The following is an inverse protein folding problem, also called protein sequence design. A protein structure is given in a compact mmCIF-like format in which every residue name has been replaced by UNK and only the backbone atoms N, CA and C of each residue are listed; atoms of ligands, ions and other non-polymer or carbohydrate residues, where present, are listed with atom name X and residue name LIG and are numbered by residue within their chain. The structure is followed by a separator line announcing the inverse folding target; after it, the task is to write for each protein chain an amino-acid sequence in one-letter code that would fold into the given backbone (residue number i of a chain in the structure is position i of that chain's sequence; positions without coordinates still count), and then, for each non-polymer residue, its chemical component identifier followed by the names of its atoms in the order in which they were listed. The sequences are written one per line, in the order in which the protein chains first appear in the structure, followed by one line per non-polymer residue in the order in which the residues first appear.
data_IF_573243909418
#
_entry.id   IF_573243909418
#
_cell.length_a   1.000
_cell.length_b   1.000
_cell.length_c   1.000
_cell.angle_alpha   90.00
_cell.angle_beta   90.00
_cell.angle_gamma   90.00
#
_symmetry.space_group_name_H-M   'P 1'
#
loop_
_entity.id
_entity.type
_entity.pdbx_description
1 polymer ?
#
# COMPACT_ATOMS: atom_id res chain seq x y z
N UNK A 1 26.32 14.88 -1.43
CA UNK A 1 24.95 13.97 -1.94
C UNK A 1 26.09 12.54 -1.11
N UNK A 2 25.80 11.71 -0.13
CA UNK A 2 26.35 10.59 0.37
C UNK A 2 25.78 9.54 -0.13
N UNK A 3 26.78 8.81 -1.18
CA UNK A 3 26.41 7.16 -1.76
C UNK A 3 26.06 6.14 -0.52
N UNK A 4 26.02 6.14 0.74
CA UNK A 4 25.30 4.75 0.88
C UNK A 4 24.11 5.25 1.44
N UNK A 5 23.51 6.53 1.83
CA UNK A 5 21.84 7.10 1.93
C UNK A 5 21.37 6.48 0.18
N UNK A 6 22.19 5.96 -1.31
CA UNK A 6 21.27 5.70 -2.10
C UNK A 6 20.92 4.60 -2.12
N UNK A 7 21.81 3.57 -1.63
CA UNK A 7 21.49 2.26 -1.33
C UNK A 7 21.09 1.92 -0.43
N UNK A 8 20.29 2.45 0.65
CA UNK A 8 19.85 2.66 1.63
C UNK A 8 17.89 2.61 0.83
N UNK A 9 18.01 3.53 0.31
CA UNK A 9 16.70 3.83 -0.29
C UNK A 9 16.39 2.81 -1.88
N UNK A 10 17.32 2.27 -2.07
CA UNK A 10 17.13 1.65 -3.00
C UNK A 10 16.99 -0.23 -2.45
N UNK A 11 17.77 -0.36 -1.31
CA UNK A 11 17.35 -1.78 -1.24
C UNK A 11 15.93 -1.50 -0.09
N UNK A 12 15.52 -0.69 0.06
CA UNK A 12 14.31 -0.72 0.91
C UNK A 12 13.18 -0.30 0.02
N UNK A 13 13.22 0.22 -1.34
CA UNK A 13 12.09 0.72 -2.18
C UNK A 13 12.44 -1.29 -2.49
N UNK A 14 13.30 -1.82 -3.05
CA UNK A 14 13.26 -2.85 -3.69
C UNK A 14 12.71 -4.58 -3.00
N UNK A 15 12.35 -4.05 -1.47
CA UNK A 15 11.99 -4.60 -0.90
C UNK A 15 10.46 -4.59 -0.70
N UNK A 16 10.16 -3.27 -0.84
CA UNK A 16 8.55 -3.04 -0.61
C UNK A 16 8.18 -3.20 -1.88
N UNK A 17 8.47 -3.47 -3.09
CA UNK A 17 8.30 -3.73 -4.43
C UNK A 17 8.14 -5.18 -4.24
N UNK A 18 9.11 -6.34 -3.53
CA UNK A 18 8.56 -7.64 -3.82
C UNK A 18 7.53 -7.73 -3.13
N UNK A 19 7.35 -7.05 -1.64
CA UNK A 19 6.19 -6.87 -1.29
C UNK A 19 5.20 -7.17 -1.56
N UNK A 20 4.70 -5.64 -2.36
CA UNK A 20 3.47 -5.19 -3.44
C UNK A 20 3.38 -6.73 -3.99
N UNK A 21 4.80 -7.05 -4.94
CA UNK A 21 4.34 -7.99 -6.05
C UNK A 21 3.58 -9.09 -5.22
N UNK A 22 4.27 -9.60 -3.87
CA UNK A 22 3.56 -10.84 -3.56
C UNK A 22 2.51 -10.82 -3.02
N UNK A 23 1.83 -9.64 -2.30
CA UNK A 23 0.64 -9.21 -1.87
C UNK A 23 -0.20 -9.25 -3.45
N UNK A 24 0.13 -8.17 -4.40
CA UNK A 24 -0.99 -8.27 -5.97
C UNK A 24 -1.21 -9.48 -6.15
N UNK A 25 -0.18 -10.50 -6.12
CA UNK A 25 -0.50 -12.30 -6.52
C UNK A 25 -1.54 -12.98 -5.56
N UNK A 26 -1.70 -12.48 -4.59
CA UNK A 26 -2.16 -13.60 -3.35
C UNK A 26 -3.21 -13.06 -2.84
N UNK A 27 -3.86 -11.67 -2.88
CA UNK A 27 -4.72 -10.90 -2.65
C UNK A 27 -5.87 -11.17 -3.02
N UNK A 28 -6.33 -11.26 -4.66
CA UNK A 28 -7.48 -11.86 -5.48
C UNK A 28 -7.77 -13.15 -4.67
N UNK A 29 -7.16 -14.49 -4.84
CA UNK A 29 -6.98 -15.18 -3.83
C UNK A 29 -7.34 -15.24 -2.30
N UNK A 30 -7.20 -14.67 -1.57
CA UNK A 30 -7.30 -14.55 -0.03
C UNK A 30 -8.49 -13.39 -0.12
N UNK A 31 -9.35 -12.79 -1.65
CA UNK A 31 -10.51 -11.82 -1.31
C UNK A 31 -11.78 -13.01 -1.42
N UNK A 32 -11.20 -13.80 -2.37
CA UNK A 32 -12.37 -14.72 -2.93
C UNK A 32 -12.68 -16.18 -1.93
N UNK A 33 -11.53 -17.01 -1.40
CA UNK A 33 -11.44 -18.17 -0.80
C UNK A 33 -12.02 -17.51 0.41
N UNK A 34 -11.81 -16.24 1.12
CA UNK A 34 -11.84 -16.25 2.95
C UNK A 34 -13.27 -15.44 3.08
N UNK A 35 -13.64 -14.86 2.09
CA UNK A 35 -15.28 -13.90 2.42
C UNK A 35 -16.16 -14.42 1.06
N UNK A 36 -16.07 -15.28 0.38
CA UNK A 36 -16.83 -15.77 -0.57
C UNK A 36 -17.53 -14.33 -1.40
N UNK A 37 -16.01 -13.63 -1.52
CA UNK A 37 -16.91 -12.52 -1.74
C UNK A 37 -16.78 -12.56 -4.12
N UNK A 38 -17.27 -11.44 -4.86
CA UNK A 38 -17.05 -12.11 -6.63
C UNK A 38 -15.96 -11.35 -6.63
N UNK A 39 -15.66 -11.65 -8.15
CA UNK A 39 -14.34 -11.23 -8.85
C UNK A 39 -15.17 -9.54 -8.82
N UNK A 40 -16.25 -9.47 -8.80
CA UNK A 40 -16.14 -7.29 -8.97
C UNK A 40 -16.21 -6.73 -7.42
N UNK A 41 -15.99 -7.11 -6.50
CA UNK A 41 -15.66 -7.02 -5.67
C UNK A 41 -13.80 -6.86 -5.39
N UNK A 42 -13.52 -7.86 -6.26
CA UNK A 42 -11.91 -7.68 -6.44
C UNK A 42 -11.49 -6.38 -7.23
N UNK A 43 -12.37 -6.05 -8.10
CA UNK A 43 -12.31 -5.14 -9.00
C UNK A 43 -12.55 -3.78 -8.66
N UNK A 44 -13.21 -3.64 -7.75
CA UNK A 44 -14.27 -2.79 -6.89
C UNK A 44 -12.67 -1.74 -5.66
N UNK A 45 -12.48 -2.98 -4.80
CA UNK A 45 -11.34 -2.87 -3.81
C UNK A 45 -10.09 -2.34 -4.58
N UNK A 46 -9.80 -2.84 -5.23
CA UNK A 46 -8.91 -2.59 -6.53
C UNK A 46 -8.93 -1.16 -6.91
N UNK A 47 -9.83 -0.63 -7.46
CA UNK A 47 -10.22 0.87 -7.92
C UNK A 47 -10.29 1.37 -6.75
N UNK A 48 -10.82 1.22 -5.64
CA UNK A 48 -10.74 2.33 -4.37
C UNK A 48 -9.30 2.59 -4.02
N UNK A 49 -8.41 1.25 -3.94
CA UNK A 49 -6.97 1.24 -3.67
C UNK A 49 -6.18 2.67 -4.17
N UNK A 50 -6.46 2.24 -6.00
CA UNK A 50 -5.90 2.82 -6.98
C UNK A 50 -6.34 4.43 -7.12
N UNK A 51 -7.52 4.89 -7.11
CA UNK A 51 -7.90 6.22 -6.57
C UNK A 51 -7.75 7.24 -5.60
N UNK A 52 -7.50 5.96 -4.43
CA UNK A 52 -6.76 6.77 -3.20
C UNK A 52 -5.24 7.45 -3.34
N UNK A 53 -4.89 6.08 -3.83
CA UNK A 53 -3.32 6.21 -4.34
C UNK A 53 -2.94 7.41 -5.07
N UNK A 54 -4.16 7.79 -6.19
CA UNK A 54 -3.77 8.48 -7.41
C UNK A 54 -4.34 9.93 -6.80
N UNK A 55 -5.35 10.02 -6.27
CA UNK A 55 -5.47 11.25 -5.04
C UNK A 55 -4.62 12.11 -4.15
N UNK A 56 -3.79 10.81 -3.17
CA UNK A 56 -3.09 11.01 -2.29
C UNK A 56 -1.60 11.07 -2.83
N UNK A 57 -1.01 10.50 -4.04
CA UNK A 57 0.22 10.89 -4.76
C UNK A 57 0.77 12.39 -5.46
N UNK A 58 -0.51 12.84 -5.83
CA UNK A 58 -0.20 14.24 -5.54
C UNK A 58 0.31 15.41 -4.50
N UNK A 59 -0.20 15.19 -3.75
CA UNK A 59 -0.28 15.94 -2.22
C UNK A 59 1.31 15.33 -2.15
N UNK A 60 1.23 14.40 -1.39
CA UNK A 60 2.44 13.38 -1.27
C UNK A 60 3.50 13.86 -1.90
N UNK A 61 4.49 13.91 -3.35
CA UNK A 61 5.20 14.77 -4.04
C UNK A 61 5.56 15.97 -4.01
N UNK A 62 4.34 16.75 -3.09
CA UNK A 62 4.65 17.97 -3.03
C UNK A 62 5.49 18.05 -1.34
N UNK A 63 5.05 17.31 -0.43
CA UNK A 63 5.66 16.92 0.75
C UNK A 63 6.61 16.12 1.02
N UNK A 64 7.24 15.88 -0.42
CA UNK A 64 8.95 15.47 -0.49
C UNK A 64 9.26 16.69 -0.89
N UNK A 65 8.90 17.17 -1.61
CA UNK A 65 9.83 18.68 -1.93
C UNK A 65 10.40 19.35 -0.83
N UNK A 66 9.13 19.67 0.27
CA UNK A 66 9.05 20.16 1.88
C UNK A 66 9.63 19.38 2.65
N UNK A 67 9.24 18.47 3.09
CA UNK A 67 10.01 17.68 4.27
C UNK A 67 10.97 16.99 4.02
N UNK A 68 11.53 16.49 2.85
CA UNK A 68 12.72 15.54 2.53
C UNK A 68 12.35 13.97 1.93
N UNK A 69 12.72 13.29 1.08
CA UNK A 69 12.73 12.26 0.54
C UNK A 69 13.07 11.24 1.48
N UNK A 70 13.60 11.02 2.84
CA UNK A 70 13.97 9.75 3.56
C UNK A 70 12.77 10.20 4.46
N UNK A 71 12.60 10.96 4.50
CA UNK A 71 10.97 11.20 5.56
C UNK A 71 10.06 10.61 5.40
N UNK A 72 9.90 11.16 3.92
CA UNK A 72 7.80 10.80 3.85
C UNK A 72 8.23 9.18 3.20
N UNK A 73 8.99 8.71 2.40
CA UNK A 73 9.45 7.53 1.87
C UNK A 73 9.61 6.49 3.16
N UNK A 74 9.74 6.16 4.91
CA UNK A 74 9.63 6.11 5.43
C UNK A 74 8.06 6.22 5.84
N UNK A 75 7.78 6.57 5.91
CA UNK A 75 6.31 7.11 6.57
C UNK A 75 5.44 6.30 5.44
N UNK A 76 5.39 6.34 3.97
CA UNK A 76 4.92 5.99 3.27
C UNK A 76 5.04 3.99 3.40
N UNK A 77 6.34 3.55 3.75
CA UNK A 77 6.69 2.52 4.64
C UNK A 77 5.80 1.87 5.64
N UNK A 78 6.20 2.42 6.34
CA UNK A 78 5.30 2.21 8.20
C UNK A 78 3.91 2.26 7.75
N UNK A 79 3.13 3.30 6.88
CA UNK A 79 1.83 3.20 6.52
C UNK A 79 1.33 1.95 5.49
N UNK A 80 1.56 1.26 5.24
CA UNK A 80 2.34 -0.27 4.22
C UNK A 80 2.19 -1.01 4.81
N UNK A 81 2.98 -0.66 6.00
CA UNK A 81 3.19 -2.19 7.14
C UNK A 81 1.82 -2.30 7.82
N UNK A 82 1.63 -1.13 8.47
CA UNK A 82 0.48 -1.02 9.38
C UNK A 82 -1.04 -1.73 8.45
N UNK A 83 -1.20 -0.85 6.85
CA UNK A 83 -2.11 -1.55 6.08
C UNK A 83 -1.97 -3.20 6.42
N UNK A 84 -0.64 -3.39 5.89
CA UNK A 84 -0.57 -5.36 5.72
C UNK A 84 -0.83 -6.17 7.43
N UNK A 85 -0.83 -5.31 7.97
CA UNK A 85 -0.56 -6.08 9.38
C UNK A 85 -2.68 -6.30 9.69
N UNK A 86 -3.22 -4.66 9.06
CA UNK A 86 -4.61 -5.01 8.94
C UNK A 86 -5.56 -5.80 8.67
N UNK A 87 -5.45 -6.04 7.45
CA UNK A 87 -5.88 -7.59 6.58
C UNK A 87 -6.01 -8.53 7.67
N UNK A 88 -5.03 -8.37 8.67
CA UNK A 88 -5.09 -9.95 9.66
C UNK A 88 -6.46 -10.02 10.59
N UNK A 89 -6.91 -9.09 10.55
CA UNK A 89 -8.18 -8.23 11.68
C UNK A 89 -9.53 -8.15 10.21
N UNK A 90 -9.28 -8.66 9.30
CA UNK A 90 -10.36 -8.78 8.17
C UNK A 90 -10.90 -9.36 8.38
N UNK A 91 -12.02 -9.37 9.23
CA UNK A 91 -13.41 -10.66 9.02
C UNK A 91 -15.06 -10.18 8.28
N UNK A 92 -14.69 -8.94 8.02
CA UNK A 92 -15.66 -9.03 6.54
C UNK A 92 -15.60 -7.58 5.64
N UNK A 93 -16.03 -8.21 4.16
CA UNK A 93 -15.64 -7.09 3.36
C UNK A 93 -15.68 -5.96 3.29
N UNK A 94 -16.28 -5.00 4.54
CA UNK A 94 -16.68 -3.57 4.66
C UNK A 94 -15.16 -3.26 5.40
N UNK A 95 -14.50 -4.25 6.40
CA UNK A 95 -13.12 -4.23 6.82
C UNK A 95 -12.33 -4.11 5.86
N UNK A 96 -11.81 -4.76 4.91
CA UNK A 96 -11.28 -4.30 3.41
C UNK A 96 -11.39 -3.70 2.68
N UNK A 97 -12.37 -3.06 2.66
CA UNK A 97 -12.45 -1.80 1.75
C UNK A 97 -11.80 -0.70 2.67
N UNK A 98 -11.94 -0.28 4.11
CA UNK A 98 -11.55 0.34 4.81
C UNK A 98 -9.83 0.57 4.85
N UNK A 99 -9.72 -1.14 4.97
CA UNK A 99 -8.25 -1.34 5.26
C UNK A 99 -7.67 -0.45 3.69
N UNK A 100 -8.24 -0.97 2.67
CA UNK A 100 -7.38 -0.50 1.02
C UNK A 100 -7.59 0.96 1.49
N UNK A 101 -8.77 1.50 1.71
CA UNK A 101 -8.81 3.26 1.81
C UNK A 101 -7.61 3.86 2.30
N UNK A 102 -7.19 3.24 3.89
CA UNK A 102 -5.93 3.61 4.10
C UNK A 102 -4.73 2.70 3.52
N UNK A 103 -4.48 1.76 3.50
CA UNK A 103 -3.49 1.32 2.58
C UNK A 103 -3.37 2.50 0.85
N UNK A 104 -4.39 2.93 0.09
CA UNK A 104 -4.21 3.08 -0.67
C UNK A 104 -3.07 4.81 -0.64
N UNK A 105 -3.37 4.98 0.73
CA UNK A 105 -2.66 6.69 1.22
C UNK A 105 -0.62 6.62 1.30
N UNK A 106 -0.70 5.23 1.58
CA UNK A 106 0.75 4.81 1.70
C UNK A 106 1.82 4.79 0.46
#
# INVERSE_FOLDING_TARGET
MRRPQIALIITLSALSSLGMGLLGSIYPIFVLNRFSASVLDVGMLATVFGLVSALFKAPAGKLVDTCGKEVIFFIGVILSAIGTIAYLFAFDILHLYLIEFFFGIS
#
